data_IF_172426533675
#
_entry.id   IF_172426533675
#
_cell.length_a   1.000
_cell.length_b   1.000
_cell.length_c   1.000
_cell.angle_alpha   90.00
_cell.angle_beta   90.00
_cell.angle_gamma   90.00
#
_symmetry.space_group_name_H-M   'P 1'
#
loop_
_entity.id
_entity.type
_entity.pdbx_description
1 polymer ?
#
# COMPACT_ATOMS: atom_id res chain seq x y z
N UNK A 1 -57.90 23.82 22.75
CA UNK A 1 -57.08 23.00 22.16
C UNK A 1 -56.57 22.49 20.92
N UNK A 2 -55.36 23.15 20.78
CA UNK A 2 -54.59 23.24 19.46
C UNK A 2 -54.00 21.74 19.29
N UNK A 3 -53.65 21.43 18.48
CA UNK A 3 -52.63 20.02 18.16
C UNK A 3 -51.84 20.38 18.02
N UNK A 4 -50.55 19.62 19.11
CA UNK A 4 -49.29 19.81 18.78
C UNK A 4 -48.61 19.18 17.39
N UNK A 5 -47.66 19.76 16.87
CA UNK A 5 -46.88 19.73 15.75
C UNK A 5 -46.05 18.32 16.58
N UNK A 6 -46.09 17.40 15.77
CA UNK A 6 -44.67 16.62 16.28
C UNK A 6 -43.51 16.93 15.99
N UNK A 7 -42.87 17.17 16.48
CA UNK A 7 -41.17 17.47 15.89
C UNK A 7 -40.84 16.29 14.42
N UNK A 8 -40.85 16.91 13.42
CA UNK A 8 -40.54 16.44 12.15
C UNK A 8 -38.80 15.78 12.32
N UNK A 9 -38.78 14.20 12.26
CA UNK A 9 -37.65 13.41 12.37
C UNK A 9 -36.60 13.95 11.31
N UNK A 10 -36.39 14.79 11.68
CA UNK A 10 -34.63 15.43 10.91
C UNK A 10 -33.48 14.30 11.03
N UNK A 11 -33.57 13.68 9.41
CA UNK A 11 -33.01 12.19 9.30
C UNK A 11 -31.10 13.14 9.71
N UNK A 12 -30.74 11.69 10.44
CA UNK A 12 -29.46 12.33 11.17
C UNK A 12 -28.68 12.97 9.71
N UNK A 13 -27.94 13.81 10.09
CA UNK A 13 -27.11 14.48 9.19
C UNK A 13 -25.85 13.20 8.44
N UNK A 14 -25.90 13.43 7.06
CA UNK A 14 -25.16 11.72 7.08
C UNK A 14 -23.34 12.19 7.71
N UNK A 15 -22.57 11.56 8.08
CA UNK A 15 -21.30 11.27 8.50
C UNK A 15 -20.24 12.07 7.82
N UNK A 16 -19.71 13.26 7.98
CA UNK A 16 -18.47 13.99 6.99
C UNK A 16 -17.52 13.14 6.74
N UNK A 17 -17.07 13.59 5.60
CA UNK A 17 -16.00 12.82 4.87
C UNK A 17 -15.25 11.69 5.92
N UNK A 18 -14.34 12.37 6.31
CA UNK A 18 -13.38 12.11 7.30
C UNK A 18 -14.08 10.81 8.25
N UNK A 19 -15.09 11.10 8.80
CA UNK A 19 -15.51 9.88 9.44
C UNK A 19 -16.27 8.58 8.37
N UNK A 20 -17.04 8.88 7.09
CA UNK A 20 -17.46 7.99 5.77
C UNK A 20 -15.78 7.05 5.73
N UNK A 21 -14.66 8.19 5.17
CA UNK A 21 -13.51 7.18 4.93
C UNK A 21 -12.72 6.88 6.17
N UNK A 22 -13.29 6.77 7.64
CA UNK A 22 -12.84 5.80 9.04
C UNK A 22 -13.56 4.66 8.79
N UNK A 23 -14.60 4.80 8.37
CA UNK A 23 -15.92 3.67 8.45
C UNK A 23 -15.52 2.77 6.74
N UNK A 24 -15.41 3.45 5.84
CA UNK A 24 -14.65 2.47 5.03
C UNK A 24 -13.40 1.49 5.62
N UNK A 25 -12.32 2.03 5.97
CA UNK A 25 -11.08 1.16 6.47
C UNK A 25 -11.63 0.37 7.76
N UNK A 26 -12.39 0.94 8.45
CA UNK A 26 -12.93 -0.03 9.15
C UNK A 26 -13.59 -1.65 8.76
N UNK A 27 -14.37 -1.41 7.56
CA UNK A 27 -14.99 -2.37 6.81
C UNK A 27 -14.34 -2.94 6.28
N UNK A 28 -12.87 -2.07 5.27
CA UNK A 28 -12.00 -3.14 4.67
C UNK A 28 -11.17 -4.03 6.02
N UNK A 29 -11.24 -3.41 7.05
CA UNK A 29 -10.56 -4.52 8.29
C UNK A 29 -10.76 -5.58 8.71
N UNK A 30 -12.47 -5.33 8.82
CA UNK A 30 -13.58 -6.41 9.27
C UNK A 30 -13.46 -7.54 8.05
N UNK A 31 -12.83 -7.93 6.76
CA UNK A 31 -12.91 -8.15 5.44
C UNK A 31 -14.74 -7.96 4.85
N UNK A 32 -15.02 -7.28 5.01
CA UNK A 32 -15.91 -6.36 4.44
C UNK A 32 -15.65 -5.18 3.05
N UNK A 33 -14.85 -5.59 2.63
CA UNK A 33 -13.83 -4.76 1.18
C UNK A 33 -14.91 -4.16 0.06
N UNK A 34 -15.98 -4.68 -0.17
CA UNK A 34 -17.09 -4.22 -1.32
C UNK A 34 -18.01 -3.36 -0.42
N UNK A 35 -18.24 -3.10 0.48
CA UNK A 35 -19.00 -2.33 1.27
C UNK A 35 -18.21 -0.85 1.57
N UNK A 36 -16.65 -1.20 1.92
CA UNK A 36 -15.72 -0.33 1.88
C UNK A 36 -15.75 0.30 0.55
N UNK A 37 -15.71 -0.32 -0.67
CA UNK A 37 -15.56 -0.12 -1.98
C UNK A 37 -16.89 1.08 -2.45
N UNK A 38 -17.61 0.94 -1.82
CA UNK A 38 -19.22 1.42 -2.13
C UNK A 38 -19.19 2.47 -1.44
N UNK A 39 -18.79 2.71 -0.07
CA UNK A 39 -18.76 4.42 0.54
C UNK A 39 -17.36 4.75 -0.09
N UNK A 40 -16.67 4.28 -0.37
CA UNK A 40 -15.23 4.77 -0.97
C UNK A 40 -15.62 5.68 -2.45
N UNK A 41 -15.65 4.75 -3.14
CA UNK A 41 -16.03 5.39 -4.75
C UNK A 41 -16.69 6.64 -4.78
N UNK A 42 -17.67 6.78 -4.18
CA UNK A 42 -18.70 8.19 -4.66
C UNK A 42 -17.83 9.61 -3.36
N UNK A 43 -17.59 8.71 -2.57
CA UNK A 43 -16.73 9.77 -1.83
C UNK A 43 -15.50 10.51 -2.49
N UNK A 44 -14.49 9.99 -3.05
CA UNK A 44 -13.13 9.54 -3.96
C UNK A 44 -13.55 10.77 -4.74
N UNK A 45 -14.60 10.31 -5.30
CA UNK A 45 -15.54 11.28 -6.78
C UNK A 45 -15.39 12.54 -6.28
N UNK A 46 -16.42 12.70 -4.96
CA UNK A 46 -16.56 14.16 -4.38
C UNK A 46 -15.45 15.14 -3.86
N UNK A 47 -14.39 14.44 -3.56
CA UNK A 47 -13.19 14.96 -2.85
C UNK A 47 -11.78 14.25 -3.67
N UNK A 48 -12.14 15.09 -5.01
CA UNK A 48 -10.78 14.57 -6.35
C UNK A 48 -9.65 14.93 -6.11
N UNK A 49 -9.06 15.59 -5.16
CA UNK A 49 -7.98 16.06 -4.43
C UNK A 49 -7.74 15.76 -3.11
N UNK A 50 -8.57 15.07 -2.60
CA UNK A 50 -8.13 13.96 -1.43
C UNK A 50 -7.02 13.39 -1.93
N UNK A 51 -5.68 13.04 -1.41
CA UNK A 51 -5.22 11.83 -1.51
C UNK A 51 -5.44 11.03 -0.72
N UNK A 52 -5.41 11.20 0.61
CA UNK A 52 -6.14 10.30 1.53
C UNK A 52 -7.52 9.25 1.06
N UNK A 53 -8.17 9.92 0.54
CA UNK A 53 -9.11 9.44 -0.08
C UNK A 53 -9.17 8.41 -1.45
N UNK A 54 -7.95 9.11 -2.26
CA UNK A 54 -7.49 8.15 -3.47
C UNK A 54 -6.84 7.13 -3.16
N UNK A 55 -5.77 7.33 -1.75
CA UNK A 55 -5.21 6.15 -1.20
C UNK A 55 -6.24 4.84 -0.71
N UNK A 56 -6.96 5.04 -0.03
CA UNK A 56 -8.13 4.04 0.33
C UNK A 56 -9.26 3.59 -0.55
N UNK A 57 -9.44 4.44 -1.80
CA UNK A 57 -9.93 3.86 -2.95
C UNK A 57 -9.36 2.70 -3.60
N UNK A 58 -7.94 3.02 -3.78
CA UNK A 58 -7.14 2.38 -4.29
C UNK A 58 -6.22 0.99 -3.66
N UNK A 59 -6.29 0.94 -2.56
CA UNK A 59 -6.37 -0.25 -1.70
C UNK A 59 -7.59 -1.11 -1.29
N UNK A 60 -8.86 -0.71 -1.34
CA UNK A 60 -9.67 -1.40 -1.40
C UNK A 60 -10.31 -2.07 -2.82
N UNK A 61 -9.88 -1.90 -4.32
CA UNK A 61 -10.04 -2.32 -5.10
C UNK A 61 -8.40 -3.37 -5.77
N UNK A 62 -7.05 -2.80 -4.90
CA UNK A 62 -6.19 -4.11 -4.67
C UNK A 62 -6.99 -5.34 -3.71
N UNK A 63 -7.29 -5.22 -2.60
CA UNK A 63 -7.85 -6.06 -1.81
C UNK A 63 -9.15 -6.66 -2.51
N UNK A 64 -10.04 -6.36 -3.29
CA UNK A 64 -11.05 -7.20 -4.00
C UNK A 64 -10.26 -7.65 -5.43
N UNK A 65 -8.65 -7.90 -5.75
CA UNK A 65 -8.68 -7.87 -7.17
C UNK A 65 -9.00 -7.47 -8.22
N UNK A 66 -9.14 -6.48 -7.80
CA UNK A 66 -9.47 -4.94 -9.50
C UNK A 66 -8.05 -3.99 -9.27
N UNK A 67 -7.09 -4.97 -9.91
CA UNK A 67 -5.31 -4.32 -9.72
C UNK A 67 -5.64 -3.31 -10.77
N UNK A 68 -5.94 -3.54 -11.95
CA UNK A 68 -6.11 -3.08 -13.05
C UNK A 68 -7.26 -1.23 -12.85
N UNK A 69 -7.95 -1.36 -12.13
CA UNK A 69 -8.78 -0.21 -10.92
C UNK A 69 -8.33 0.45 -10.27
N UNK A 70 -7.13 -0.23 -9.15
CA UNK A 70 -6.60 0.30 -8.18
C UNK A 70 -5.80 1.13 -8.51
N UNK A 71 -4.61 0.87 -9.95
CA UNK A 71 -3.78 1.87 -10.17
C UNK A 71 -4.28 3.66 -10.68
N UNK A 72 -5.04 3.42 -11.05
CA UNK A 72 -5.32 5.12 -11.31
C UNK A 72 -5.65 5.99 -9.91
N UNK A 73 -6.26 5.40 -8.78
CA UNK A 73 -6.25 5.85 -7.65
C UNK A 73 -5.25 5.88 -6.87
N UNK A 74 -3.95 4.95 -6.57
CA UNK A 74 -2.51 4.95 -6.10
C UNK A 74 -1.74 5.97 -6.58
N UNK A 75 -1.87 5.95 -8.40
CA UNK A 75 -1.33 7.43 -9.02
C UNK A 75 -1.44 8.79 -8.44
N UNK A 76 -2.90 8.62 -7.93
CA UNK A 76 -3.75 10.15 -8.13
C UNK A 76 -3.33 9.97 -6.83
N UNK A 77 -3.05 9.41 -5.54
CA UNK A 77 -3.11 9.67 -4.27
C UNK A 77 -1.71 10.22 -4.21
N UNK A 78 -0.47 9.60 -5.06
CA UNK A 78 0.86 10.30 -4.84
C UNK A 78 1.13 11.00 -5.49
N UNK A 79 0.32 11.58 -6.58
CA UNK A 79 0.62 12.91 -7.20
C UNK A 79 0.01 14.18 -6.35
N UNK A 80 -1.24 13.51 -5.71
CA UNK A 80 -1.69 14.77 -4.40
C UNK A 80 -0.62 15.14 -3.54
N UNK A 81 -1.04 16.48 -2.94
CA UNK A 81 -0.48 16.75 -1.82
C UNK A 81 -0.71 16.32 -0.62
N UNK A 82 -0.59 16.46 0.65
CA UNK A 82 -0.98 16.05 1.79
C UNK A 82 -1.18 14.62 2.50
N UNK A 83 -0.77 13.43 1.66
CA UNK A 83 -0.80 12.35 1.97
C UNK A 83 0.34 12.12 3.23
N UNK A 84 -0.46 11.48 4.53
CA UNK A 84 0.50 11.30 5.33
C UNK A 84 1.66 10.14 4.74
N UNK A 85 3.16 10.31 5.66
CA UNK A 85 4.12 9.28 5.16
C UNK A 85 3.52 8.33 5.46
N UNK A 86 2.96 7.59 6.16
CA UNK A 86 2.51 6.29 6.30
C UNK A 86 2.09 5.86 5.64
N UNK A 87 0.90 6.58 4.98
CA UNK A 87 -0.30 6.38 3.54
C UNK A 87 0.42 5.91 2.62
N UNK A 88 1.49 7.06 2.36
CA UNK A 88 2.60 7.24 1.17
C UNK A 88 3.47 6.19 0.71
N UNK A 89 4.04 5.34 2.17
CA UNK A 89 4.82 4.13 2.16
C UNK A 89 3.88 3.01 1.77
N UNK A 90 2.64 3.25 1.97
CA UNK A 90 1.83 2.22 1.65
C UNK A 90 1.06 1.93 0.61
N UNK A 91 1.20 3.36 -0.48
CA UNK A 91 0.70 3.74 -1.36
C UNK A 91 1.65 3.32 -2.69
N UNK A 92 3.04 3.32 -2.63
CA UNK A 92 4.30 3.14 -2.75
C UNK A 92 3.91 1.68 -3.31
N UNK A 93 4.16 0.83 -2.16
CA UNK A 93 4.50 -0.63 -1.73
C UNK A 93 3.00 -1.43 -2.55
N UNK A 94 1.72 -1.01 -2.37
CA UNK A 94 0.23 -1.35 -2.77
C UNK A 94 0.34 -0.80 -4.67
N UNK A 95 0.92 0.51 -4.97
CA UNK A 95 1.03 0.39 -6.52
C UNK A 95 2.47 -0.30 -7.02
N UNK A 96 3.50 -0.56 -6.78
CA UNK A 96 4.18 -1.48 -6.87
C UNK A 96 3.94 -2.98 -7.27
N UNK A 97 3.00 -3.53 -5.80
CA UNK A 97 2.44 -4.83 -6.08
C UNK A 97 1.53 -5.03 -6.93
N UNK A 98 0.42 -4.34 -7.17
CA UNK A 98 -0.42 -4.23 -8.13
C UNK A 98 0.39 -4.11 -9.49
N UNK A 99 1.30 -3.13 -9.72
CA UNK A 99 2.29 -3.81 -11.25
C UNK A 99 2.82 -5.06 -11.47
N UNK A 100 2.77 -5.45 -10.16
CA UNK A 100 3.81 -7.12 -10.29
C UNK A 100 2.57 -7.96 -10.57
N UNK A 101 1.62 -7.40 -10.15
CA UNK A 101 0.21 -8.67 -10.36
C UNK A 101 -0.39 -8.57 -12.11
N UNK A 102 -0.28 -7.37 -12.26
CA UNK A 102 -0.46 -7.16 -13.67
C UNK A 102 0.55 -7.53 -14.78
N UNK A 103 1.43 -7.72 -14.39
CA UNK A 103 2.63 -8.58 -15.26
C UNK A 103 3.54 -6.95 -15.81
N UNK A 104 3.42 -6.28 -15.57
CA UNK A 104 4.13 -4.75 -15.57
C UNK A 104 5.80 -4.55 -14.56
N UNK A 105 6.44 -5.63 -14.80
CA UNK A 105 7.35 -5.95 -13.89
C UNK A 105 8.45 -4.81 -13.22
N UNK A 106 8.60 -4.22 -14.62
CA UNK A 106 9.36 -2.75 -14.18
C UNK A 106 9.21 -1.78 -13.87
N UNK A 107 7.47 -1.27 -14.04
CA UNK A 107 6.80 -0.29 -13.63
C UNK A 107 6.94 -0.58 -11.74
N UNK A 108 6.87 -2.01 -11.36
CA UNK A 108 6.39 -2.13 -10.14
C UNK A 108 8.32 -2.05 -9.61
N UNK A 109 9.08 -1.93 -10.22
CA UNK A 109 10.71 -2.31 -10.07
C UNK A 109 10.83 -0.47 -9.79
N UNK A 110 10.43 0.38 -11.00
CA UNK A 110 10.65 1.48 -10.83
C UNK A 110 9.67 2.34 -9.23
N UNK A 111 8.83 1.56 -9.33
CA UNK A 111 7.65 2.40 -8.19
C UNK A 111 8.22 2.18 -6.72
N UNK A 112 8.74 0.99 -6.66
CA UNK A 112 9.51 0.34 -5.30
C UNK A 112 10.88 0.90 -5.52
N UNK A 113 11.74 0.82 -5.94
CA UNK A 113 12.90 2.24 -6.27
C UNK A 113 13.11 3.25 -5.72
N UNK A 114 11.35 3.55 -6.61
CA UNK A 114 11.04 5.14 -5.94
C UNK A 114 10.97 4.88 -4.06
N UNK A 115 10.05 4.20 -3.58
CA UNK A 115 9.85 4.38 -2.28
C UNK A 115 11.10 3.57 -1.59
N UNK A 116 12.32 2.76 -1.93
CA UNK A 116 13.26 2.75 -1.08
C UNK A 116 14.32 3.91 -0.89
N UNK A 117 14.02 4.69 -2.20
CA UNK A 117 14.83 6.27 -2.40
C UNK A 117 14.25 7.22 -1.43
N UNK A 118 12.73 7.00 -1.31
CA UNK A 118 11.97 7.69 -0.08
C UNK A 118 12.13 7.47 1.26
N UNK A 119 12.09 6.13 1.60
CA UNK A 119 12.11 5.62 2.63
C UNK A 119 13.10 4.16 3.43
N UNK A 120 14.72 4.38 3.14
CA UNK A 120 15.57 3.35 2.91
C UNK A 120 15.51 2.34 4.05
N UNK A 121 15.08 3.43 5.06
CA UNK A 121 14.94 2.24 6.28
C UNK A 121 13.29 1.08 6.19
N UNK A 122 12.62 1.40 5.43
CA UNK A 122 11.39 0.50 5.14
C UNK A 122 11.63 -1.03 4.69
N UNK A 123 11.61 -1.81 5.38
CA UNK A 123 12.33 -3.11 5.11
C UNK A 123 11.05 -3.45 4.30
N UNK A 124 9.58 -3.47 4.45
CA UNK A 124 8.56 -3.80 3.64
C UNK A 124 8.68 -3.60 2.32
N UNK A 125 8.74 -2.26 2.01
CA UNK A 125 9.27 -1.44 0.59
C UNK A 125 10.46 -2.40 0.02
N UNK A 126 11.42 -2.53 0.68
CA UNK A 126 12.33 -3.71 0.11
C UNK A 126 12.46 -5.29 0.12
N UNK A 127 11.59 -5.72 0.73
CA UNK A 127 11.41 -6.92 0.74
C UNK A 127 10.02 -7.11 -0.72
N UNK A 128 9.06 -5.78 -1.11
CA UNK A 128 8.87 -5.66 -2.51
C UNK A 128 9.34 -5.70 -3.22
N UNK A 129 10.41 -4.87 -2.79
CA UNK A 129 11.19 -4.39 -4.43
C UNK A 129 12.41 -5.68 -4.88
N UNK A 130 12.15 -6.61 -3.77
CA UNK A 130 12.99 -7.83 -4.48
C UNK A 130 12.02 -8.47 -4.63
N UNK A 131 10.95 -8.80 -4.60
CA UNK A 131 9.80 -9.48 -5.28
C UNK A 131 9.45 -9.60 -6.95
N UNK A 132 9.35 -7.24 -7.09
CA UNK A 132 9.93 -6.88 -8.15
C UNK A 132 10.66 -7.10 -9.54
N UNK A 133 11.87 -7.29 -8.61
CA UNK A 133 13.07 -7.56 -9.18
C UNK A 133 13.09 -8.62 -10.15
N UNK A 134 12.85 -10.11 -9.27
CA UNK A 134 12.77 -11.07 -9.68
C UNK A 134 11.47 -11.27 -10.85
N UNK A 135 10.39 -11.01 -10.92
CA UNK A 135 9.14 -10.44 -11.40
C UNK A 135 9.72 -9.59 -13.01
N UNK A 136 10.97 -9.31 -12.82
CA UNK A 136 11.67 -8.19 -13.93
C UNK A 136 12.68 -9.53 -14.28
N UNK A 137 12.52 -10.41 -14.21
CA UNK A 137 13.98 -11.20 -14.35
C UNK A 137 15.23 -11.11 -13.96
N UNK A 138 15.37 -10.03 -12.96
CA UNK A 138 16.52 -9.80 -12.43
C UNK A 138 16.92 -10.70 -10.82
N UNK A 139 16.94 -12.13 -11.12
CA UNK A 139 16.92 -12.78 -10.20
C UNK A 139 18.26 -12.27 -8.78
N UNK A 140 19.38 -12.08 -9.40
CA UNK A 140 20.37 -12.57 -8.69
C UNK A 140 20.13 -10.47 -7.80
N UNK A 141 19.69 -9.64 -8.33
CA UNK A 141 19.68 -8.64 -7.53
C UNK A 141 18.58 -8.48 -6.48
N UNK A 142 17.39 -9.44 -6.63
CA UNK A 142 16.19 -9.80 -5.76
C UNK A 142 17.01 -10.82 -5.12
N UNK A 143 17.85 -11.70 -4.58
CA UNK A 143 18.11 -12.32 -3.64
C UNK A 143 18.91 -11.79 -3.05
N UNK A 144 19.89 -10.67 -3.56
CA UNK A 144 20.70 -9.80 -3.11
C UNK A 144 20.11 -9.09 -1.79
N UNK A 145 19.28 -8.53 -2.30
CA UNK A 145 18.00 -7.36 -1.47
C UNK A 145 17.10 -8.37 -0.65
N UNK A 146 16.92 -9.33 -0.86
CA UNK A 146 15.89 -10.17 -0.06
C UNK A 146 17.41 -11.14 1.15
N UNK A 147 18.15 -11.09 1.02
CA UNK A 147 19.32 -11.43 2.16
C UNK A 147 19.83 -10.58 2.89
N UNK A 148 20.11 -9.14 2.15
CA UNK A 148 20.24 -7.88 2.80
C UNK A 148 18.69 -7.85 4.07
N UNK A 149 17.51 -7.64 3.90
CA UNK A 149 16.18 -7.65 4.32
C UNK A 149 16.60 -8.58 5.48
N UNK A 150 16.82 -10.07 5.36
CA UNK A 150 16.90 -10.98 6.00
C UNK A 150 17.15 -11.14 7.15
N UNK A 151 18.92 -10.19 6.66
CA UNK A 151 19.90 -10.20 7.87
C UNK A 151 19.68 -9.38 8.77
N UNK A 152 19.02 -7.70 8.08
CA UNK A 152 18.60 -6.59 8.98
C UNK A 152 17.77 -6.96 10.29
N UNK A 153 16.66 -7.68 9.30
CA UNK A 153 15.38 -7.69 10.38
C UNK A 153 14.89 -8.77 11.29
N UNK A 154 15.44 -10.25 10.27
CA UNK A 154 14.94 -11.11 11.54
C UNK A 154 15.81 -11.32 12.77
N UNK A 155 14.90 -11.67 13.48
CA UNK A 155 14.69 -11.68 15.15
C UNK A 155 15.20 -13.49 15.59
N UNK A 156 15.27 -13.97 14.58
CA UNK A 156 15.51 -15.71 14.33
C UNK A 156 17.45 -15.32 15.27
N UNK A 157 17.30 -16.67 16.09
CA UNK A 157 18.60 -16.87 17.21
C UNK A 157 19.95 -16.99 15.78
N UNK A 158 19.17 -18.13 14.67
CA UNK A 158 20.38 -18.96 13.80
C UNK A 158 20.21 -17.38 13.19
N UNK A 159 19.52 -17.21 11.99
CA UNK A 159 20.26 -15.80 11.35
C UNK A 159 20.90 -15.06 11.61
N UNK A 160 20.52 -14.73 13.55
CA UNK A 160 21.17 -13.21 13.64
C UNK A 160 22.66 -13.70 14.44
N UNK A 161 22.82 -15.14 14.46
CA UNK A 161 24.58 -15.90 14.59
C UNK A 161 25.30 -15.75 12.96
N UNK A 162 24.29 -15.88 11.91
CA UNK A 162 25.14 -16.01 10.78
C UNK A 162 24.61 -14.55 10.39
N UNK A 163 24.42 -13.42 10.68
CA UNK A 163 23.72 -12.00 10.04
C UNK A 163 25.12 -11.85 9.21
N UNK A 164 26.52 -11.24 9.56
CA UNK A 164 27.65 -11.01 8.89
C UNK A 164 27.62 -11.85 7.21
N UNK A 165 27.70 -13.19 7.95
CA UNK A 165 27.67 -13.88 6.18
C UNK A 165 27.13 -13.68 5.56
N UNK A 166 25.74 -13.76 6.07
CA UNK A 166 24.19 -13.42 5.08
C UNK A 166 24.67 -11.95 4.57
N UNK A 167 24.93 -11.18 5.15
CA UNK A 167 25.54 -9.99 4.44
C UNK A 167 26.50 -9.86 3.65
N UNK A 168 27.35 -10.30 3.88
CA UNK A 168 28.83 -11.04 2.79
C UNK A 168 28.13 -11.45 1.10
N UNK A 169 27.43 -12.58 1.64
CA UNK A 169 26.47 -12.58 0.48
C UNK A 169 25.39 -11.55 -0.25
N UNK A 170 24.73 -11.10 0.29
CA UNK A 170 24.11 -10.03 0.20
C UNK A 170 24.81 -9.19 -0.60
N UNK A 171 25.96 -8.87 -0.62
CA UNK A 171 27.00 -7.88 -1.09
C UNK A 171 27.21 -8.33 -2.53
N UNK A 172 27.89 -9.49 -2.73
CA UNK A 172 28.11 -10.18 -4.02
C UNK A 172 27.76 -11.85 -4.14
N UNK A 173 26.85 -12.18 -4.12
CA UNK A 173 25.94 -13.88 -4.30
C UNK A 173 27.08 -14.82 -5.02
N UNK A 174 28.15 -13.96 -6.14
CA UNK A 174 29.29 -15.19 -6.66
C UNK A 174 30.94 -14.78 -6.04
N UNK A 175 30.75 -14.13 -4.66
CA UNK A 175 31.72 -14.40 -4.18
C UNK A 175 31.94 -15.98 -2.82
N UNK A 176 32.37 -16.48 -3.73
CA UNK A 176 32.33 -18.02 -2.94
C UNK A 176 33.88 -18.02 -1.89
N UNK A 177 34.70 -17.03 -1.32
CA UNK A 177 35.81 -16.93 -0.92
C UNK A 177 35.40 -17.27 0.58
#
# INVERSE_FOLDING_TARGET
MSPGEQPEDVPARAPGPAAQALAAVRLREEGRPREARELLLPLCAAHPEDAGLAYQTAWVHDVLGLEAEAVPHYRRALALPGLAEADRRGALLGLGSTYRVLGRAEEAVETLSGGVREFPDDAALRAFLAMALYSAGRPKEALELALAVLADTSADPGIAAYRRAIRHYADDLDDLS
#
